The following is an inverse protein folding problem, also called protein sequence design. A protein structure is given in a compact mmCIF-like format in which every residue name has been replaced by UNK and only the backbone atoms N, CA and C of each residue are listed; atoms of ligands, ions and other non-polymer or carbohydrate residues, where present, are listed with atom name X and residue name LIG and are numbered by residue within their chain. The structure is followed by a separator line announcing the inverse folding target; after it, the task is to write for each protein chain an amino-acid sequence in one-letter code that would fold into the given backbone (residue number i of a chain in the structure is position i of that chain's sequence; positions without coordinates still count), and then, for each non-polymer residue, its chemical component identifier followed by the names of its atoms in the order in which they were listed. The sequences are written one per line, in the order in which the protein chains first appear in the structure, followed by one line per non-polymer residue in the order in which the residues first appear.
data_IF_599005832020
#
_entry.id   IF_599005832020
#
_cell.length_a   1.000
_cell.length_b   1.000
_cell.length_c   1.000
_cell.angle_alpha   90.00
_cell.angle_beta   90.00
_cell.angle_gamma   90.00
#
_symmetry.space_group_name_H-M   'P 1'
#
loop_
_entity.id
_entity.type
_entity.pdbx_description
1 polymer ?
#
# COMPACT_ATOMS: atom_id res chain seq x y z
N UNK A 1 -22.36 24.84 -27.39
CA UNK A 1 -22.58 24.06 -26.03
C UNK A 1 -22.41 22.98 -25.60
N UNK A 2 -21.04 22.64 -25.71
CA UNK A 2 -20.84 21.55 -25.02
C UNK A 2 -19.41 22.13 -23.98
N UNK A 3 -19.30 23.14 -24.20
CA UNK A 3 -18.09 23.67 -22.94
C UNK A 3 -18.99 24.03 -21.90
N UNK A 4 -19.68 24.92 -22.32
CA UNK A 4 -20.58 25.06 -21.09
C UNK A 4 -21.41 24.03 -20.33
N UNK A 5 -21.82 23.21 -20.59
CA UNK A 5 -22.40 21.96 -20.73
C UNK A 5 -21.70 21.81 -19.34
N UNK A 6 -19.90 21.38 -19.50
CA UNK A 6 -18.98 20.73 -18.81
C UNK A 6 -18.84 22.12 -17.92
N UNK A 7 -18.93 23.02 -17.73
CA UNK A 7 -18.09 23.65 -16.83
C UNK A 7 -19.22 23.57 -15.48
N UNK A 8 -20.34 24.02 -15.68
CA UNK A 8 -21.71 23.46 -15.36
C UNK A 8 -21.72 22.46 -14.28
N UNK A 9 -21.74 21.03 -14.83
CA UNK A 9 -21.06 19.77 -13.94
C UNK A 9 -20.12 20.45 -13.21
N UNK A 10 -18.88 20.60 -13.08
CA UNK A 10 -17.67 20.56 -12.31
C UNK A 10 -18.29 21.51 -11.34
N UNK A 11 -18.72 22.77 -11.62
CA UNK A 11 -19.28 23.64 -10.78
C UNK A 11 -20.47 23.00 -9.78
N UNK A 12 -21.48 22.24 -10.29
CA UNK A 12 -22.63 21.33 -9.71
C UNK A 12 -22.07 20.14 -8.93
N UNK A 13 -21.08 19.40 -9.15
CA UNK A 13 -20.40 18.51 -8.12
C UNK A 13 -19.51 19.44 -7.10
N UNK A 14 -18.55 20.26 -7.25
CA UNK A 14 -17.89 21.17 -6.29
C UNK A 14 -19.27 21.54 -5.22
N UNK A 15 -19.82 21.82 -5.66
CA UNK A 15 -21.11 22.44 -4.74
C UNK A 15 -22.20 21.50 -4.18
N UNK A 16 -22.01 20.35 -4.33
CA UNK A 16 -22.60 19.06 -3.91
C UNK A 16 -21.83 18.06 -3.20
N UNK A 17 -20.69 18.69 -3.24
CA UNK A 17 -19.49 17.88 -2.25
C UNK A 17 -19.28 16.41 -2.76
N UNK A 18 -18.74 16.23 -4.32
CA UNK A 18 -19.02 15.42 -5.38
C UNK A 18 -19.69 14.17 -5.43
N UNK A 19 -21.00 14.51 -4.89
CA UNK A 19 -21.83 13.73 -5.93
C UNK A 19 -22.26 14.18 -7.30
N UNK A 20 -22.44 13.18 -7.51
CA UNK A 20 -22.64 13.67 -9.57
C UNK A 20 -24.15 13.36 -10.06
N UNK A 21 -25.12 13.90 -9.16
CA UNK A 21 -26.57 13.36 -8.97
C UNK A 21 -27.40 14.74 -8.74
N UNK A 22 -26.92 15.43 -9.56
CA UNK A 22 -27.30 17.20 -8.51
C UNK A 22 -28.57 17.70 -9.32
N UNK A 23 -29.40 18.20 -8.12
CA UNK A 23 -30.75 18.45 -8.69
C UNK A 23 -30.71 19.81 -10.38
N UNK A 24 -31.41 19.59 -11.07
CA UNK A 24 -31.92 20.11 -12.24
C UNK A 24 -31.81 21.97 -12.27
N UNK A 25 -32.41 22.54 -11.11
CA UNK A 25 -32.80 23.97 -10.94
C UNK A 25 -31.71 24.38 -10.38
N UNK A 26 -30.81 23.49 -9.22
CA UNK A 26 -29.43 23.97 -8.81
C UNK A 26 -28.89 24.47 -9.79
N UNK A 27 -28.54 23.58 -11.06
CA UNK A 27 -27.97 23.75 -12.26
C UNK A 27 -27.92 24.77 -12.98
N UNK A 28 -29.51 25.53 -13.21
CA UNK A 28 -30.29 26.97 -13.98
C UNK A 28 -29.63 28.02 -13.46
N UNK A 29 -30.09 27.86 -11.63
CA UNK A 29 -29.46 29.29 -10.85
C UNK A 29 -27.92 29.42 -11.09
N UNK A 30 -27.39 28.49 -11.55
CA UNK A 30 -25.99 29.09 -11.31
C UNK A 30 -25.66 29.84 -13.19
N UNK A 31 -25.83 29.16 -14.14
CA UNK A 31 -25.98 29.64 -15.58
C UNK A 31 -26.71 31.03 -15.28
N UNK A 32 -27.93 30.82 -15.33
CA UNK A 32 -28.66 32.34 -15.18
C UNK A 32 -27.76 33.51 -14.18
N UNK A 33 -27.45 33.29 -13.47
CA UNK A 33 -26.55 34.38 -12.23
C UNK A 33 -25.53 34.66 -12.56
N UNK A 34 -24.65 34.14 -13.58
CA UNK A 34 -23.27 33.90 -14.35
C UNK A 34 -23.55 34.62 -15.08
N UNK A 35 -24.77 34.51 -16.31
CA UNK A 35 -25.12 35.37 -17.53
C UNK A 35 -25.80 36.60 -17.00
N UNK A 36 -25.68 36.90 -15.80
CA UNK A 36 -26.22 37.90 -15.27
C UNK A 36 -25.14 38.74 -15.09
N UNK A 37 -24.25 38.42 -14.15
CA UNK A 37 -23.02 39.17 -13.67
C UNK A 37 -22.03 39.36 -15.15
N UNK A 38 -22.16 38.72 -16.35
CA UNK A 38 -20.95 39.10 -17.30
C UNK A 38 -21.98 40.26 -17.88
N UNK A 39 -23.13 39.89 -17.91
CA UNK A 39 -24.12 41.31 -18.75
C UNK A 39 -24.07 42.43 -18.00
N UNK A 40 -24.26 42.35 -16.98
CA UNK A 40 -23.52 43.45 -15.84
C UNK A 40 -22.03 44.39 -15.97
N UNK A 41 -21.49 43.28 -16.23
CA UNK A 41 -20.08 44.09 -16.39
C UNK A 41 -19.73 44.38 -17.98
N UNK A 42 -20.01 43.82 -18.87
CA UNK A 42 -20.51 44.12 -20.46
C UNK A 42 -21.24 46.00 -19.84
N UNK A 43 -21.81 46.12 -19.40
CA UNK A 43 -22.80 47.23 -19.27
C UNK A 43 -21.59 48.33 -18.57
N UNK A 44 -21.25 48.04 -17.63
CA UNK A 44 -20.65 49.00 -16.58
C UNK A 44 -19.12 49.37 -17.24
N UNK A 45 -18.40 48.53 -17.76
CA UNK A 45 -17.21 48.65 -18.42
C UNK A 45 -16.68 48.22 -19.87
N UNK A 46 -17.56 47.19 -20.39
CA UNK A 46 -17.10 46.61 -21.72
C UNK A 46 -16.47 45.39 -21.58
N UNK A 47 -15.65 45.31 -23.04
CA UNK A 47 -15.29 44.16 -22.49
C UNK A 47 -13.53 44.05 -21.40
N UNK A 48 -12.72 45.53 -21.55
CA UNK A 48 -12.00 45.41 -20.33
C UNK A 48 -12.29 45.46 -19.03
N UNK A 49 -13.64 45.71 -19.04
CA UNK A 49 -14.04 45.40 -17.42
C UNK A 49 -13.90 44.16 -16.91
N UNK A 50 -14.70 42.99 -18.24
CA UNK A 50 -15.33 41.91 -18.35
C UNK A 50 -13.53 41.02 -17.92
N UNK A 51 -12.49 41.44 -18.96
CA UNK A 51 -11.06 40.80 -18.76
C UNK A 51 -10.65 41.29 -17.11
N UNK A 52 -10.39 42.43 -17.00
CA UNK A 52 -9.90 43.00 -15.09
C UNK A 52 -10.66 41.76 -14.67
N UNK A 53 -11.88 41.76 -13.74
CA UNK A 53 -12.74 41.11 -13.47
C UNK A 53 -12.48 39.68 -13.35
N UNK A 54 -11.92 38.83 -14.04
CA UNK A 54 -11.60 37.44 -14.94
C UNK A 54 -10.10 37.22 -14.52
N UNK A 55 -9.07 38.28 -14.49
CA UNK A 55 -7.70 38.61 -14.53
C UNK A 55 -7.90 38.52 -12.51
N UNK A 56 -8.50 38.96 -11.62
CA UNK A 56 -8.60 39.48 -10.51
C UNK A 56 -9.05 38.30 -9.96
N UNK A 57 -10.21 37.51 -10.39
CA UNK A 57 -10.43 36.55 -10.13
C UNK A 57 -9.43 35.30 -9.98
N UNK A 58 -9.08 35.19 -11.12
CA UNK A 58 -8.04 33.88 -11.34
C UNK A 58 -7.04 33.85 -10.26
N UNK A 59 -6.82 34.91 -10.28
CA UNK A 59 -4.80 35.03 -9.21
C UNK A 59 -4.85 34.68 -8.48
N UNK A 60 -5.85 34.99 -7.04
CA UNK A 60 -6.30 33.74 -5.93
C UNK A 60 -5.81 32.40 -6.14
N UNK A 61 -6.99 32.25 -7.36
CA UNK A 61 -6.89 30.30 -7.70
C UNK A 61 -5.74 30.14 -7.82
N UNK A 62 -4.97 30.70 -8.95
CA UNK A 62 -3.67 30.21 -9.49
C UNK A 62 -2.34 30.26 -8.12
N UNK A 63 -2.37 30.84 -7.01
CA UNK A 63 -1.95 30.61 -5.63
C UNK A 63 -2.29 29.24 -5.26
N UNK A 64 -4.11 28.85 -5.30
CA UNK A 64 -3.96 27.53 -4.46
C UNK A 64 -3.59 26.51 -5.84
N UNK A 65 -3.29 26.95 -7.14
CA UNK A 65 -2.67 26.08 -7.93
C UNK A 65 -1.12 25.24 -7.72
N UNK A 66 -0.80 26.85 -7.23
CA UNK A 66 0.76 26.71 -6.80
C UNK A 66 1.17 25.97 -5.85
N UNK A 67 0.28 26.17 -4.80
CA UNK A 67 0.69 25.31 -3.68
C UNK A 67 0.17 23.80 -3.93
N UNK A 68 -0.36 23.45 -4.09
CA UNK A 68 -1.38 21.76 -5.10
C UNK A 68 -0.01 21.58 -5.53
N UNK A 69 0.50 21.80 -6.74
CA UNK A 69 1.69 21.29 -7.65
C UNK A 69 2.69 21.36 -6.45
N UNK A 70 3.03 22.05 -5.46
CA UNK A 70 4.05 22.03 -4.78
C UNK A 70 3.90 21.04 -4.02
N UNK A 71 2.66 21.10 -3.43
CA UNK A 71 2.04 19.92 -2.31
C UNK A 71 2.65 18.29 -3.19
N UNK A 72 1.85 18.17 -4.49
CA UNK A 72 1.86 17.12 -5.68
C UNK A 72 3.19 16.47 -5.84
N UNK A 73 4.22 17.79 -6.25
CA UNK A 73 6.08 17.39 -6.22
C UNK A 73 6.48 16.85 -5.11
N UNK A 74 6.39 17.50 -3.85
CA UNK A 74 6.53 16.78 -2.63
C UNK A 74 6.38 15.42 -2.19
N UNK A 75 5.17 15.34 -2.45
CA UNK A 75 4.54 13.72 -2.33
C UNK A 75 5.21 12.68 -3.33
N UNK A 76 5.85 13.46 -4.53
CA UNK A 76 6.17 12.50 -5.90
C UNK A 76 7.45 12.31 -5.17
N UNK A 77 8.31 13.35 -4.51
CA UNK A 77 9.39 12.74 -4.46
C UNK A 77 9.75 12.40 -3.11
N UNK A 78 9.16 12.21 -2.09
CA UNK A 78 8.99 11.06 -1.36
C UNK A 78 8.56 9.76 -1.87
N UNK A 79 7.61 9.85 -2.75
CA UNK A 79 7.16 8.48 -3.66
C UNK A 79 8.52 7.97 -4.34
N UNK A 80 8.96 9.23 -4.66
CA UNK A 80 10.56 8.40 -5.62
C UNK A 80 11.23 7.80 -4.77
N UNK A 81 11.94 8.24 -3.49
CA UNK A 81 12.40 7.68 -2.64
C UNK A 81 12.03 6.63 -2.14
N UNK A 82 10.46 6.67 -2.00
CA UNK A 82 10.02 4.92 -1.62
C UNK A 82 9.88 4.21 -2.64
N UNK A 83 9.78 4.36 -3.94
CA UNK A 83 9.71 3.73 -5.32
C UNK A 83 11.23 3.06 -6.05
N UNK A 84 12.26 3.63 -5.37
CA UNK A 84 13.73 3.08 -5.31
C UNK A 84 13.93 2.25 -4.65
N UNK A 85 13.01 2.02 -3.11
CA UNK A 85 13.16 0.68 -2.38
C UNK A 85 12.14 -0.30 -3.00
N UNK A 86 10.92 0.28 -3.22
CA UNK A 86 9.92 -0.79 -4.25
C UNK A 86 10.01 -1.21 -5.31
N UNK A 87 10.98 -0.65 -5.91
CA UNK A 87 11.36 -1.08 -7.44
C UNK A 87 12.15 -2.59 -7.07
N UNK A 88 12.48 -3.10 -5.76
CA UNK A 88 12.65 -4.09 -5.92
C UNK A 88 11.60 -4.99 -5.32
N UNK A 89 10.44 -4.89 -5.68
CA UNK A 89 9.27 -5.49 -5.55
C UNK A 89 9.28 -6.86 -6.61
N UNK A 90 10.70 -6.40 -7.78
CA UNK A 90 10.08 -7.35 -8.95
C UNK A 90 11.62 -8.57 -8.56
N UNK A 91 11.94 -8.27 -8.09
CA UNK A 91 13.71 -9.19 -7.88
C UNK A 91 12.71 -10.15 -7.11
N UNK A 92 13.32 -11.46 -7.60
CA UNK A 92 13.30 -12.68 -7.28
C UNK A 92 13.64 -12.81 -5.88
N UNK A 93 13.03 -13.77 -4.87
CA UNK A 93 13.51 -13.45 -3.67
C UNK A 93 15.12 -13.83 -3.60
N UNK A 94 15.84 -13.19 -3.25
CA UNK A 94 17.37 -13.36 -3.30
C UNK A 94 17.91 -14.66 -2.86
N UNK A 95 17.78 -15.39 -2.82
CA UNK A 95 18.22 -16.98 -2.88
C UNK A 95 18.01 -17.84 -4.27
N UNK A 96 16.73 -17.14 -4.49
CA UNK A 96 16.33 -17.88 -6.10
C UNK A 96 17.40 -17.27 -7.26
N UNK A 97 18.09 -16.44 -6.99
CA UNK A 97 19.03 -15.49 -8.01
C UNK A 97 20.09 -16.37 -7.94
N UNK A 98 20.31 -18.08 -7.51
CA UNK A 98 21.41 -18.89 -7.75
C UNK A 98 21.45 -19.27 -9.60
N UNK A 99 22.43 -19.76 -9.98
CA UNK A 99 22.11 -20.26 -11.84
C UNK A 99 21.11 -21.03 -11.91
N UNK A 100 21.39 -22.32 -11.10
CA UNK A 100 20.96 -23.40 -10.93
C UNK A 100 19.02 -23.63 -10.46
N UNK A 101 18.21 -22.39 -9.38
CA UNK A 101 17.33 -22.15 -9.24
C UNK A 101 16.12 -22.31 -10.21
N UNK A 102 16.07 -22.17 -11.48
CA UNK A 102 15.25 -21.75 -12.51
C UNK A 102 14.53 -22.85 -12.80
N UNK A 103 14.46 -24.21 -12.07
CA UNK A 103 14.13 -25.32 -12.26
C UNK A 103 13.34 -25.06 -10.48
N UNK A 104 13.59 -24.94 -9.56
CA UNK A 104 13.19 -24.41 -8.03
C UNK A 104 11.92 -23.87 -8.52
N UNK A 105 12.20 -22.69 -9.48
CA UNK A 105 11.50 -21.57 -9.65
C UNK A 105 10.22 -21.76 -10.83
N UNK A 106 10.53 -22.66 -11.72
CA UNK A 106 9.26 -23.46 -12.89
C UNK A 106 8.25 -24.35 -11.48
N UNK A 107 8.85 -24.57 -10.19
CA UNK A 107 8.41 -25.83 -9.85
C UNK A 107 7.12 -24.83 -8.96
N UNK A 108 8.08 -23.61 -8.24
CA UNK A 108 7.24 -22.66 -7.39
C UNK A 108 6.20 -22.17 -8.32
N UNK A 109 6.34 -21.75 -9.82
CA UNK A 109 5.32 -21.09 -10.64
C UNK A 109 3.90 -22.48 -10.98
N UNK A 110 4.01 -23.44 -10.60
CA UNK A 110 3.30 -24.88 -11.06
C UNK A 110 2.96 -25.22 -9.73
N UNK A 111 3.17 -25.40 -8.46
CA UNK A 111 2.35 -26.07 -7.45
C UNK A 111 1.64 -24.80 -6.64
N UNK A 112 0.05 -25.90 -6.74
CA UNK A 112 -0.64 -24.92 -5.93
C UNK A 112 -0.91 -25.21 -4.76
N UNK A 113 -0.51 -24.72 -3.48
CA UNK A 113 -0.75 -25.38 -2.36
C UNK A 113 -2.24 -25.45 -1.81
N UNK A 114 -2.65 -26.63 -0.82
CA UNK A 114 -3.93 -26.45 -0.54
C UNK A 114 -3.54 -25.42 0.68
N UNK A 115 -4.87 -25.21 1.34
CA UNK A 115 -4.77 -23.91 2.61
C UNK A 115 -3.99 -25.02 3.74
N UNK A 116 -4.36 -26.27 4.38
CA UNK A 116 -3.95 -27.48 4.78
C UNK A 116 -1.97 -27.05 4.62
N UNK A 117 -1.62 -27.16 3.29
CA UNK A 117 0.08 -27.55 3.18
C UNK A 117 0.67 -26.09 3.61
N UNK A 118 -0.54 -25.34 3.39
CA UNK A 118 0.65 -23.98 3.65
C UNK A 118 0.72 -23.35 5.24
N UNK A 119 -0.10 -24.03 6.54
CA UNK A 119 -0.01 -23.65 7.76
C UNK A 119 0.30 -24.72 7.86
N UNK A 120 0.96 -25.87 7.29
CA UNK A 120 1.80 -27.11 7.97
C UNK A 120 3.06 -26.54 7.90
N UNK A 121 3.51 -25.63 6.24
CA UNK A 121 4.50 -25.27 5.69
C UNK A 121 5.19 -23.94 7.17
N UNK A 122 4.24 -23.10 7.33
CA UNK A 122 4.68 -22.21 8.52
C UNK A 122 5.03 -22.53 9.20
N UNK A 123 4.06 -23.89 9.88
CA UNK A 123 4.79 -24.42 11.60
C UNK A 123 5.88 -24.87 11.46
N UNK A 124 5.91 -26.00 10.27
CA UNK A 124 7.26 -27.02 10.29
C UNK A 124 8.80 -26.55 9.61
N UNK A 125 8.17 -25.18 8.87
CA UNK A 125 9.52 -24.88 8.32
C UNK A 125 10.11 -23.37 8.70
N UNK A 126 8.93 -22.28 8.56
CA UNK A 126 9.05 -20.76 8.72
C UNK A 126 9.42 -20.37 10.51
N UNK A 127 8.30 -21.37 11.31
CA UNK A 127 8.23 -21.58 12.81
C UNK A 127 9.71 -21.42 13.61
N UNK A 128 10.53 -22.61 13.39
CA UNK A 128 11.79 -23.30 13.82
C UNK A 128 12.61 -22.30 12.48
N UNK A 129 12.82 -22.23 11.72
CA UNK A 129 13.62 -20.62 11.34
C UNK A 129 14.00 -19.36 11.57
N UNK A 130 12.72 -19.00 11.90
CA UNK A 130 12.69 -18.02 12.88
C UNK A 130 13.26 -17.95 14.36
N UNK A 131 12.55 -19.01 14.64
CA UNK A 131 13.05 -19.46 16.60
C UNK A 131 14.72 -19.17 16.36
N UNK A 132 15.50 -20.24 15.12
CA UNK A 132 17.09 -19.87 14.47
C UNK A 132 17.34 -18.88 14.99
N UNK A 133 16.96 -17.86 13.79
CA UNK A 133 17.27 -16.23 14.03
C UNK A 133 17.34 -15.44 14.80
N UNK A 134 16.06 -16.02 15.56
CA UNK A 134 15.74 -15.08 17.19
C UNK A 134 17.46 -15.58 18.22
N UNK A 135 17.39 -16.91 18.03
CA UNK A 135 18.60 -17.43 19.27
C UNK A 135 19.74 -16.82 18.66
N UNK A 136 20.03 -16.72 17.11
CA UNK A 136 21.45 -16.37 17.03
C UNK A 136 21.44 -14.44 17.41
N UNK A 137 20.28 -13.57 17.09
CA UNK A 137 20.15 -12.58 17.34
C UNK A 137 20.32 -12.58 18.91
N UNK A 138 19.78 -12.90 19.59
CA UNK A 138 19.74 -12.79 21.02
C UNK A 138 20.43 -13.10 22.05
N UNK A 139 22.07 -14.07 21.46
CA UNK A 139 23.42 -13.59 21.86
C UNK A 139 24.35 -12.59 21.41
N UNK A 140 23.72 -12.20 20.30
CA UNK A 140 24.46 -10.73 20.38
C UNK A 140 23.72 -9.30 20.67
N UNK A 141 22.91 -9.44 21.74
CA UNK A 141 22.51 -8.71 22.61
C UNK A 141 21.17 -7.86 22.33
N UNK A 142 20.15 -8.54 21.28
CA UNK A 142 18.83 -8.14 20.73
C UNK A 142 18.16 -8.50 21.19
N UNK A 143 16.69 -8.17 21.67
CA UNK A 143 15.64 -8.50 22.58
C UNK A 143 14.90 -9.19 21.65
N UNK A 144 14.37 -10.16 21.67
CA UNK A 144 13.65 -11.11 20.41
C UNK A 144 12.59 -11.55 20.86
N UNK A 145 11.58 -11.86 19.97
CA UNK A 145 10.12 -12.11 20.22
C UNK A 145 10.19 -13.29 19.43
N UNK A 146 9.32 -14.46 19.23
CA UNK A 146 8.85 -15.21 18.15
C UNK A 146 7.72 -15.67 18.37
N UNK A 147 6.11 -15.54 17.85
CA UNK A 147 4.92 -15.47 18.19
C UNK A 147 4.46 -16.52 17.30
N UNK A 148 3.16 -17.31 17.34
CA UNK A 148 2.27 -18.32 16.42
C UNK A 148 1.10 -17.49 16.55
N UNK A 149 0.52 -17.17 16.28
CA UNK A 149 -1.00 -16.68 16.37
C UNK A 149 -1.58 -17.31 15.23
N UNK A 150 -2.69 -18.77 16.20
CA UNK A 150 -2.84 -19.57 15.36
C UNK A 150 -4.54 -19.32 15.35
N UNK A 151 -5.48 -18.11 15.85
CA UNK A 151 -6.58 -17.16 15.36
C UNK A 151 -6.12 -16.73 14.13
N UNK A 152 -5.12 -16.03 13.87
CA UNK A 152 -4.68 -15.39 12.68
C UNK A 152 -4.28 -16.63 11.32
N UNK A 153 -3.50 -17.42 11.69
CA UNK A 153 -2.86 -18.33 11.00
C UNK A 153 -0.97 -17.44 10.72
N UNK A 154 -0.27 -16.81 11.49
CA UNK A 154 0.65 -15.59 11.43
C UNK A 154 1.86 -16.61 12.25
N UNK A 155 3.05 -16.27 11.39
CA UNK A 155 4.01 -16.53 11.93
C UNK A 155 4.39 -14.88 12.20
N UNK A 156 5.06 -14.90 13.51
CA UNK A 156 5.65 -13.25 13.81
C UNK A 156 7.28 -13.42 14.28
N UNK A 157 7.98 -12.89 14.13
CA UNK A 157 9.32 -12.26 14.25
C UNK A 157 9.36 -11.13 14.74
N UNK A 158 9.68 -10.58 16.55
CA UNK A 158 10.23 -9.30 16.24
C UNK A 158 11.29 -9.08 16.96
N UNK A 159 12.63 -8.32 16.53
CA UNK A 159 13.40 -7.90 16.79
C UNK A 159 13.61 -6.16 17.44
N UNK A 160 13.95 -6.02 18.49
CA UNK A 160 14.79 -4.94 18.85
C UNK A 160 15.84 -4.58 19.89
N UNK A 161 16.36 -3.58 19.24
CA UNK A 161 17.45 -3.07 20.07
C UNK A 161 17.31 -1.54 20.47
N UNK A 162 17.38 -1.00 22.30
CA UNK A 162 17.44 0.05 22.09
C UNK A 162 15.68 0.12 21.93
N UNK A 163 15.83 2.08 21.52
CA UNK A 163 14.46 2.68 21.67
C UNK A 163 14.14 3.10 19.56
N UNK A 164 15.85 2.66 19.24
CA UNK A 164 15.40 3.61 17.88
C UNK A 164 15.21 2.12 16.92
N UNK A 165 15.51 1.05 17.38
CA UNK A 165 15.38 -0.02 16.13
C UNK A 165 14.34 -1.17 16.87
N UNK A 166 13.48 -1.06 16.16
CA UNK A 166 12.34 -2.39 15.96
C UNK A 166 11.97 -3.01 14.74
N UNK A 167 12.70 -4.30 14.21
CA UNK A 167 12.30 -4.82 13.30
C UNK A 167 11.00 -5.75 13.33
N UNK A 168 10.26 -5.96 12.54
CA UNK A 168 9.51 -6.79 12.38
C UNK A 168 9.05 -7.96 11.30
N UNK A 169 8.61 -9.07 11.24
CA UNK A 169 8.76 -10.10 10.28
C UNK A 169 7.46 -10.75 10.31
N UNK A 170 6.65 -10.70 9.27
CA UNK A 170 5.57 -11.61 9.56
C UNK A 170 5.20 -12.61 8.53
N UNK A 171 4.85 -14.07 8.30
CA UNK A 171 4.61 -14.54 7.92
C UNK A 171 2.87 -15.20 7.74
N UNK A 172 2.19 -14.88 7.06
CA UNK A 172 0.45 -15.19 7.00
C UNK A 172 -0.31 -16.01 5.79
N UNK A 173 -0.91 -16.79 6.35
CA UNK A 173 -1.66 -17.31 5.08
C UNK A 173 -2.29 -16.45 4.19
N UNK A 174 -2.74 -16.68 3.03
CA UNK A 174 -3.00 -15.19 2.30
C UNK A 174 -4.02 -16.23 1.27
N UNK A 175 -5.05 -15.70 0.82
CA UNK A 175 -6.05 -16.69 0.06
C UNK A 175 -6.54 -15.59 -1.07
N UNK A 176 -6.52 -15.72 -2.52
CA UNK A 176 -6.43 -14.86 -3.29
C UNK A 176 -7.46 -15.81 -4.57
N UNK A 177 -8.05 -15.01 -5.81
CA UNK A 177 -8.89 -16.14 -6.37
C UNK A 177 -7.94 -16.11 -7.90
N UNK A 178 -8.26 -17.79 -7.99
CA UNK A 178 -7.39 -18.31 -9.12
C UNK A 178 -7.61 -17.52 -10.38
N UNK A 179 -6.23 -16.84 -11.05
CA UNK A 179 -6.10 -16.02 -12.05
C UNK A 179 -6.94 -16.92 -13.83
N UNK A 180 -7.89 -16.04 -14.34
CA UNK A 180 -8.47 -16.29 -15.55
C UNK A 180 -8.12 -17.63 -16.07
N UNK A 181 -6.17 -17.28 -16.29
CA UNK A 181 -5.45 -18.55 -17.00
C UNK A 181 -5.88 -19.79 -16.90
N UNK A 182 -5.70 -20.08 -15.40
CA UNK A 182 -6.13 -21.38 -14.87
C UNK A 182 -7.17 -22.34 -15.44
N UNK A 183 -8.26 -21.53 -15.69
CA UNK A 183 -9.48 -22.18 -16.02
C UNK A 183 -9.78 -22.69 -16.91
N UNK A 184 -8.91 -23.07 -18.00
CA UNK A 184 -9.05 -23.46 -19.37
C UNK A 184 -8.46 -25.24 -19.52
N UNK A 185 -7.02 -25.12 -18.89
CA UNK A 185 -6.72 -26.25 -18.87
C UNK A 185 -6.66 -27.61 -18.07
N UNK A 186 -7.41 -27.58 -17.24
CA UNK A 186 -8.04 -28.63 -16.21
C UNK A 186 -9.11 -29.47 -16.19
N UNK A 187 -9.15 -30.49 -17.48
CA UNK A 187 -10.45 -31.31 -17.78
C UNK A 187 -10.81 -32.06 -16.65
N UNK A 188 -10.04 -32.55 -15.02
CA UNK A 188 -10.08 -33.68 -14.25
C UNK A 188 -9.88 -32.64 -12.88
N UNK A 189 -10.30 -32.03 -12.63
CA UNK A 189 -9.73 -31.35 -11.32
C UNK A 189 -10.74 -30.09 -11.04
N UNK A 190 -11.57 -30.17 -9.83
CA UNK A 190 -12.84 -29.59 -9.26
C UNK A 190 -12.07 -28.06 -9.58
N UNK A 191 -12.56 -26.74 -10.03
CA UNK A 191 -12.04 -25.58 -10.03
C UNK A 191 -11.86 -25.08 -8.51
N UNK A 192 -10.14 -25.04 -8.44
CA UNK A 192 -10.03 -24.58 -6.86
C UNK A 192 -10.12 -22.87 -7.42
N UNK A 193 -11.38 -22.39 -6.66
CA UNK A 193 -11.86 -20.99 -7.06
C UNK A 193 -10.47 -19.97 -6.48
N UNK A 194 -9.99 -20.50 -4.93
CA UNK A 194 -9.22 -19.77 -3.98
C UNK A 194 -7.96 -20.75 -4.69
N UNK A 195 -6.60 -19.89 -4.87
CA UNK A 195 -5.31 -20.30 -4.01
C UNK A 195 -4.64 -20.05 -3.07
N UNK A 196 -3.83 -20.79 -2.09
CA UNK A 196 -3.18 -20.08 -0.53
C UNK A 196 -1.87 -20.05 -1.14
N UNK A 197 -1.11 -18.90 0.15
CA UNK A 197 -0.13 -18.20 0.27
C UNK A 197 0.73 -18.42 1.55
N UNK A 198 1.92 -18.55 1.60
CA UNK A 198 2.42 -18.31 2.93
C UNK A 198 3.27 -16.38 2.40
N UNK A 199 2.65 -15.51 2.76
CA UNK A 199 2.81 -14.05 1.85
C UNK A 199 3.50 -13.65 3.49
N UNK A 200 5.03 -13.13 3.36
CA UNK A 200 5.37 -12.01 4.24
C UNK A 200 4.63 -10.78 4.41
N UNK A 201 4.70 -10.17 5.66
CA UNK A 201 4.39 -8.86 5.49
C UNK A 201 5.35 -8.37 6.90
N UNK A 202 6.08 -6.92 6.05
CA UNK A 202 6.82 -6.12 6.93
C UNK A 202 5.69 -5.00 7.74
N UNK A 203 6.30 -4.32 9.29
CA UNK A 203 5.51 -3.11 9.48
C UNK A 203 5.41 -1.90 8.45
N UNK A 204 5.90 -1.82 7.45
CA UNK A 204 6.06 -1.05 6.12
C UNK A 204 4.67 -1.37 5.18
N UNK A 205 4.10 -2.56 5.52
CA UNK A 205 3.41 -3.25 4.58
C UNK A 205 3.22 -4.44 3.92
N UNK A 206 2.52 -5.11 3.50
CA UNK A 206 2.49 -6.81 2.65
C UNK A 206 3.33 -6.51 1.85
N UNK A 207 4.72 -7.49 1.96
CA UNK A 207 5.30 -7.97 0.29
C UNK A 207 4.86 -9.13 0.12
N UNK A 208 4.61 -8.74 -2.03
CA UNK A 208 3.55 -9.51 -2.63
C UNK A 208 4.16 -10.95 -2.95
N UNK A 209 5.78 -11.28 -2.64
CA UNK A 209 5.78 -12.71 -2.72
C UNK A 209 5.62 -13.74 -1.69
N UNK A 210 5.43 -14.50 -2.48
CA UNK A 210 5.14 -16.03 -1.26
C UNK A 210 6.36 -17.16 -0.90
N UNK A 211 6.65 -17.55 0.64
CA UNK A 211 7.45 -18.18 1.20
C UNK A 211 7.42 -19.59 0.26
N UNK A 212 6.12 -20.27 0.21
CA UNK A 212 5.81 -22.01 0.20
C UNK A 212 6.61 -22.17 -1.23
N UNK A 213 7.32 -23.14 -0.30
CA UNK A 213 8.16 -24.11 -1.24
C UNK A 213 9.82 -23.76 -0.48
N UNK A 214 10.23 -22.54 0.02
CA UNK A 214 11.29 -22.67 0.40
C UNK A 214 11.74 -23.34 1.45
N UNK A 215 13.15 -24.01 1.29
CA UNK A 215 13.97 -24.40 2.70
C UNK A 215 13.98 -23.64 3.51
N UNK A 216 13.95 -24.01 4.76
CA UNK A 216 14.79 -23.66 6.02
C UNK A 216 15.52 -22.35 6.25
N UNK A 217 16.64 -23.04 5.24
CA UNK A 217 17.84 -21.63 5.15
C UNK A 217 17.61 -20.84 4.05
N UNK A 218 16.74 -20.71 3.19
CA UNK A 218 16.01 -19.77 2.60
C UNK A 218 15.49 -18.92 3.33
N UNK A 219 14.43 -19.42 4.09
CA UNK A 219 13.88 -18.58 4.68
C UNK A 219 14.50 -17.61 5.85
N UNK A 220 15.84 -18.40 6.35
CA UNK A 220 16.89 -17.77 6.76
C UNK A 220 17.62 -16.56 6.60
N UNK A 221 17.51 -17.07 5.45
CA UNK A 221 18.72 -15.98 4.77
C UNK A 221 17.23 -14.98 4.42
N UNK A 222 16.28 -14.68 3.79
CA UNK A 222 15.19 -13.72 3.22
C UNK A 222 15.15 -13.51 4.73
N UNK A 223 15.05 -13.51 6.36
CA UNK A 223 14.58 -12.63 7.35
C UNK A 223 16.00 -11.68 7.44
N UNK A 224 17.35 -12.47 6.95
CA UNK A 224 18.10 -11.68 7.43
C UNK A 224 18.34 -10.56 5.95
N UNK A 225 18.11 -10.92 5.20
CA UNK A 225 18.30 -9.86 4.05
C UNK A 225 17.25 -8.81 4.10
N UNK A 226 16.22 -9.01 4.61
CA UNK A 226 15.21 -7.87 5.08
C UNK A 226 15.56 -7.01 5.87
N UNK A 227 16.16 -7.93 6.92
CA UNK A 227 16.84 -7.19 8.24
C UNK A 227 17.96 -5.84 7.73
N UNK A 228 18.95 -6.52 6.96
CA UNK A 228 19.70 -5.42 6.40
C UNK A 228 18.98 -4.78 5.52
N UNK A 229 18.19 -4.60 4.78
CA UNK A 229 17.72 -3.77 4.01
C UNK A 229 16.81 -2.64 4.77
N UNK A 230 16.52 -2.81 6.54
CA UNK A 230 15.53 -2.29 7.39
C UNK A 230 16.51 -1.10 7.83
N UNK A 231 18.16 -2.05 8.25
CA UNK A 231 19.11 -1.74 9.15
C UNK A 231 19.57 -0.15 7.75
N UNK A 232 19.83 -0.53 6.55
CA UNK A 232 19.97 0.36 5.76
C UNK A 232 19.50 1.92 5.61
N UNK A 233 18.17 1.37 5.77
CA UNK A 233 16.93 2.33 5.26
C UNK A 233 17.43 3.06 6.55
N UNK A 234 17.33 2.98 8.04
CA UNK A 234 17.58 3.45 8.97
C UNK A 234 18.65 4.39 8.74
N UNK A 235 19.44 3.83 8.17
CA UNK A 235 20.92 4.34 8.68
C UNK A 235 20.51 6.12 6.92
N UNK A 236 20.07 5.76 6.43
CA UNK A 236 20.13 7.00 5.08
C UNK A 236 19.04 7.79 5.44
N UNK A 237 18.02 7.34 6.24
CA UNK A 237 16.81 8.13 6.89
C UNK A 237 17.36 8.92 7.70
N UNK A 238 16.97 10.45 7.51
CA UNK A 238 17.23 11.42 8.94
C UNK A 238 16.73 10.94 10.19
N UNK A 239 16.92 11.06 11.27
CA UNK A 239 16.50 10.86 12.51
C UNK A 239 15.30 10.84 13.25
N UNK A 240 14.52 11.15 12.74
CA UNK A 240 12.92 10.87 12.91
C UNK A 240 11.83 10.79 11.27
N UNK A 241 11.52 9.77 11.11
CA UNK A 241 10.03 9.68 10.62
C UNK A 241 9.15 10.07 11.60
N UNK A 242 8.17 11.94 10.42
CA UNK A 242 7.53 12.37 11.12
C UNK A 242 6.13 11.35 11.57
N UNK A 243 6.49 10.39 11.19
CA UNK A 243 5.04 9.58 12.11
C UNK A 243 5.62 8.34 13.30
N UNK A 244 5.18 8.57 14.29
CA UNK A 244 5.94 7.61 15.42
C UNK A 244 4.68 6.46 15.05
N UNK A 245 5.15 5.24 14.59
CA UNK A 245 4.56 4.32 14.20
C UNK A 245 3.90 3.63 15.28
N UNK A 246 4.01 3.46 16.48
CA UNK A 246 3.91 3.07 17.80
C UNK A 246 2.48 3.57 17.71
N UNK A 247 2.21 4.90 17.43
CA UNK A 247 1.07 5.40 17.43
C UNK A 247 -0.41 4.93 16.36
N UNK A 248 0.36 4.62 15.25
CA UNK A 248 -0.81 3.82 14.30
C UNK A 248 -0.68 2.27 14.77
N UNK A 249 -0.16 1.35 15.32
CA UNK A 249 -0.38 -0.03 15.59
C UNK A 249 -1.30 0.17 16.98
N UNK A 250 -1.07 0.71 17.77
CA UNK A 250 -2.21 1.16 18.70
C UNK A 250 -3.66 1.59 18.53
N UNK A 251 -3.70 2.47 17.45
CA UNK A 251 -4.90 2.60 16.61
C UNK A 251 -5.48 1.74 16.22
N UNK A 252 -4.67 0.38 15.58
CA UNK A 252 -5.17 -0.59 14.80
C UNK A 252 -5.39 -1.60 16.34
N UNK A 253 -4.76 -1.64 17.12
CA UNK A 253 -5.61 -2.32 18.38
C UNK A 253 -6.74 -2.39 18.83
N UNK A 254 -7.02 -0.72 18.95
CA UNK A 254 -8.13 -0.21 19.54
C UNK A 254 -9.03 -0.14 18.61
N UNK A 255 -9.30 -0.06 17.33
CA UNK A 255 -10.00 -0.43 16.82
C UNK A 255 -10.50 -2.38 16.75
N UNK A 256 -9.33 -2.77 16.61
CA UNK A 256 -9.98 -4.28 17.19
C UNK A 256 -9.98 -4.57 18.49
N UNK A 257 -10.20 -3.60 19.28
CA UNK A 257 -10.77 -4.15 21.04
C UNK A 257 -11.91 -3.11 21.01
N UNK A 258 -12.63 -2.68 19.70
CA UNK A 258 -13.87 -1.47 19.90
C UNK A 258 -14.64 -2.71 19.97
N UNK A 259 -15.66 -2.21 21.51
CA UNK A 259 -16.96 -2.88 21.87
C UNK A 259 -18.05 -2.20 20.84
N UNK A 260 -17.90 -3.14 19.76
CA UNK A 260 -19.78 -3.12 18.69
C UNK A 260 -19.94 -4.52 18.96
N UNK A 261 -19.25 -5.25 19.45
CA UNK A 261 -19.71 -6.76 19.60
C UNK A 261 -20.20 -7.10 21.33
N UNK A 262 -21.08 -6.26 21.30
CA UNK A 262 -22.02 -6.55 22.92
C UNK A 262 -23.61 -6.17 22.65
#
# INVERSE_FOLDING_TARGET
MTSSDSGSLVIDSLAAGGRSDTPWWQRSFWVVTEGAVAAVLLIAGGLTALQTAAIVSALPFAIIILISMFGMWRALRIEGHRNQSLDQNNKLPPHLLKPSAWRERIDYMTDKPTRDKVLNYIKEVVMPSMMEVSSKFAETGWTTEVNYDAANNRAVLELQRGDDVEFWYEVRLSEHEAPDYYTESSADTLPQEHYHRAEVYLRRGGQTYDLYGYKSESVINDIIDQFEKYLHFLNVSPDSLPWRMQAHDDAITLEQGSVLDK
#
